data_IF_750950795243
#
_entry.id   IF_750950795243
#
_cell.length_a   1.000
_cell.length_b   1.000
_cell.length_c   1.000
_cell.angle_alpha   90.00
_cell.angle_beta   90.00
_cell.angle_gamma   90.00
#
_symmetry.space_group_name_H-M   'P 1'
#
loop_
_entity.id
_entity.type
_entity.pdbx_description
1 polymer ?
#
# COMPACT_ATOMS: atom_id res chain seq x y z
N UNK A 1 -67.01 2.88 9.24
CA UNK A 1 -66.60 2.20 9.09
C UNK A 1 -65.53 3.10 7.84
N UNK A 2 -65.60 3.57 6.78
CA UNK A 2 -65.07 4.91 6.15
C UNK A 2 -63.66 5.46 7.21
N UNK A 3 -64.29 6.07 8.21
CA UNK A 3 -63.55 6.85 8.61
C UNK A 3 -62.34 6.53 9.64
N UNK A 4 -62.60 4.87 10.24
CA UNK A 4 -61.11 4.61 10.33
C UNK A 4 -60.60 4.04 9.52
N UNK A 5 -60.57 3.70 8.20
CA UNK A 5 -59.13 3.34 7.25
C UNK A 5 -58.73 4.69 6.81
N UNK A 6 -59.16 6.08 7.13
CA UNK A 6 -58.49 7.50 6.47
C UNK A 6 -58.07 7.32 8.08
N UNK A 7 -57.91 7.55 9.21
CA UNK A 7 -57.18 7.18 10.34
C UNK A 7 -56.04 6.58 10.18
N UNK A 8 -55.96 5.43 9.65
CA UNK A 8 -54.86 4.61 9.29
C UNK A 8 -53.64 5.04 8.60
N UNK A 9 -54.12 5.23 6.88
CA UNK A 9 -53.75 5.62 5.94
C UNK A 9 -53.31 6.86 6.26
N UNK A 10 -53.80 7.74 7.07
CA UNK A 10 -52.82 8.89 7.92
C UNK A 10 -51.90 8.78 8.53
N UNK A 11 -52.27 7.88 9.28
CA UNK A 11 -50.88 7.25 10.42
C UNK A 11 -49.73 6.65 9.84
N UNK A 12 -50.26 5.96 8.86
CA UNK A 12 -49.10 4.95 8.43
C UNK A 12 -48.06 6.42 7.40
N UNK A 13 -48.73 6.82 6.77
CA UNK A 13 -48.45 8.40 6.20
C UNK A 13 -47.47 8.94 6.68
N UNK A 14 -47.71 9.43 7.87
CA UNK A 14 -46.91 10.08 9.14
C UNK A 14 -45.72 9.52 9.22
N UNK A 15 -46.04 8.13 9.75
CA UNK A 15 -44.65 6.79 10.00
C UNK A 15 -43.90 6.93 9.00
N UNK A 16 -44.02 6.90 7.35
CA UNK A 16 -43.14 7.04 6.59
C UNK A 16 -42.18 8.11 6.56
N UNK A 17 -42.73 9.48 6.86
CA UNK A 17 -42.02 10.89 6.46
C UNK A 17 -40.93 10.89 7.30
N UNK A 18 -41.27 10.15 9.03
CA UNK A 18 -40.30 10.24 10.08
C UNK A 18 -38.89 9.37 9.79
N UNK A 19 -39.04 8.72 9.19
CA UNK A 19 -37.91 7.66 8.75
C UNK A 19 -37.02 8.62 7.77
N UNK A 20 -35.96 9.05 7.90
CA UNK A 20 -35.57 10.54 7.30
C UNK A 20 -34.18 9.41 7.03
N UNK A 21 -34.03 9.15 5.92
CA UNK A 21 -32.68 8.47 5.09
C UNK A 21 -31.47 8.95 5.78
N UNK A 22 -31.45 8.74 6.97
CA UNK A 22 -29.40 8.65 7.67
C UNK A 22 -28.81 8.87 6.41
N UNK A 23 -28.19 9.18 5.68
CA UNK A 23 -27.75 9.57 4.98
C UNK A 23 -26.10 9.50 5.96
N UNK A 24 -25.57 8.07 6.15
CA UNK A 24 -24.36 7.89 7.02
C UNK A 24 -23.31 8.78 6.25
N UNK A 25 -22.45 9.84 6.92
CA UNK A 25 -22.23 10.79 6.20
C UNK A 25 -20.45 10.09 5.31
N UNK A 26 -20.77 10.37 4.27
CA UNK A 26 -19.51 9.73 3.68
C UNK A 26 -17.92 9.86 4.20
N UNK A 27 -17.25 8.64 4.73
CA UNK A 27 -15.77 8.83 5.04
C UNK A 27 -15.25 10.12 4.24
N UNK A 28 -14.72 10.70 4.93
CA UNK A 28 -14.01 12.67 4.47
C UNK A 28 -13.25 11.75 3.85
N UNK A 29 -12.69 11.67 2.63
CA UNK A 29 -11.58 11.29 2.54
C UNK A 29 -10.26 11.93 2.61
N UNK A 30 -9.21 11.37 3.75
CA UNK A 30 -8.27 12.34 4.14
C UNK A 30 -7.40 12.79 3.34
N UNK A 31 -7.44 14.27 3.11
CA UNK A 31 -7.39 15.18 2.48
C UNK A 31 -5.75 14.80 1.87
N UNK A 32 -5.05 14.72 1.29
CA UNK A 32 -3.46 14.65 0.68
C UNK A 32 -3.04 15.49 1.71
N UNK A 33 -1.75 15.10 2.33
CA UNK A 33 -0.69 15.93 3.17
C UNK A 33 -0.44 17.01 2.08
N UNK A 34 -0.65 18.39 3.13
CA UNK A 34 -0.58 19.72 2.17
C UNK A 34 0.58 19.56 1.41
N UNK A 35 1.48 18.83 1.79
CA UNK A 35 3.22 18.54 0.86
C UNK A 35 3.35 17.44 0.54
N UNK A 36 2.01 16.78 0.02
CA UNK A 36 2.62 15.66 -1.13
C UNK A 36 2.97 16.16 -2.32
N UNK A 37 4.40 15.69 -2.62
CA UNK A 37 4.40 15.21 -4.09
C UNK A 37 4.21 14.97 -5.09
N UNK A 38 3.28 13.53 -4.75
CA UNK A 38 2.56 12.47 -5.44
C UNK A 38 1.78 11.80 -4.37
N UNK A 39 0.97 10.94 -4.97
CA UNK A 39 0.26 10.42 -4.81
C UNK A 39 -0.21 8.72 -4.76
N UNK A 40 -0.10 7.60 -4.24
CA UNK A 40 -0.24 5.99 -4.19
C UNK A 40 -1.81 5.93 -3.61
N UNK A 41 -2.73 4.75 -4.55
CA UNK A 41 -3.29 4.07 -4.21
C UNK A 41 -3.29 2.91 -3.08
N UNK A 42 -4.13 2.96 -1.96
CA UNK A 42 -4.01 2.16 -0.58
C UNK A 42 -4.20 0.93 -1.67
N UNK A 43 -3.53 -0.15 -1.82
CA UNK A 43 -3.77 -1.21 -2.01
C UNK A 43 -4.56 -2.54 -1.91
N UNK A 44 -4.96 -2.27 -0.01
CA UNK A 44 -5.92 -2.88 0.84
C UNK A 44 -6.61 -2.00 0.95
N UNK A 45 -7.00 -0.75 1.22
CA UNK A 45 -7.99 0.16 0.85
C UNK A 45 -8.46 1.14 -0.54
N UNK A 46 -9.03 0.55 -1.76
CA UNK A 46 -9.02 1.59 -2.59
C UNK A 46 -10.00 3.13 -2.77
N UNK A 47 -10.61 3.31 -1.25
CA UNK A 47 -11.19 4.43 -1.38
C UNK A 47 -9.49 5.34 -0.24
N UNK A 48 -8.67 5.10 0.08
CA UNK A 48 -7.93 5.75 0.46
C UNK A 48 -6.24 5.90 -0.61
N UNK A 49 -5.76 7.07 0.02
CA UNK A 49 -4.35 7.54 -1.15
C UNK A 49 -3.15 7.84 0.09
N UNK A 50 -2.39 7.23 -0.42
CA UNK A 50 -1.26 7.48 0.72
C UNK A 50 -0.25 8.48 -0.20
N UNK A 51 0.35 9.87 0.68
CA UNK A 51 0.67 10.53 0.35
C UNK A 51 2.32 10.49 0.23
N UNK A 52 2.88 10.87 -1.05
CA UNK A 52 3.98 10.27 -1.13
C UNK A 52 5.69 11.83 -1.55
N UNK A 53 6.02 11.37 -0.59
CA UNK A 53 7.19 12.68 -0.84
C UNK A 53 8.26 12.56 -2.09
N UNK A 54 8.76 13.92 -2.74
CA UNK A 54 9.11 13.66 -4.20
C UNK A 54 10.56 11.72 -4.18
N UNK A 55 11.14 11.31 -2.80
CA UNK A 55 11.93 10.52 -3.05
C UNK A 55 10.78 8.96 -3.39
N UNK A 56 9.52 9.20 -2.70
CA UNK A 56 9.27 7.52 -2.48
C UNK A 56 8.16 7.77 -4.25
N UNK A 57 7.82 8.97 -4.50
CA UNK A 57 7.30 9.28 -5.93
C UNK A 57 8.27 8.63 -7.38
N UNK A 58 9.64 9.07 -7.08
CA UNK A 58 10.92 8.85 -7.84
C UNK A 58 10.83 6.75 -7.60
N UNK A 59 10.86 6.52 -6.25
CA UNK A 59 11.02 5.29 -6.27
C UNK A 59 9.49 4.15 -7.11
N UNK A 60 8.11 5.00 -6.73
CA UNK A 60 7.14 4.72 -7.30
C UNK A 60 7.05 4.08 -9.08
N UNK A 61 7.84 5.45 -9.63
CA UNK A 61 7.86 5.51 -10.91
C UNK A 61 8.49 4.38 -11.68
N UNK A 62 10.33 3.87 -10.79
CA UNK A 62 10.98 3.01 -10.83
C UNK A 62 10.16 1.71 -11.04
N UNK A 63 9.29 1.63 -9.69
CA UNK A 63 8.63 0.42 -9.03
C UNK A 63 7.93 0.07 -10.89
N UNK A 64 6.97 0.85 -10.69
CA UNK A 64 5.82 0.45 -11.45
C UNK A 64 6.55 0.43 -13.14
N UNK A 65 7.62 1.14 -13.25
CA UNK A 65 8.45 0.48 -14.87
C UNK A 65 8.90 -1.05 -14.91
N UNK A 66 9.51 -1.10 -13.48
CA UNK A 66 10.48 -2.73 -13.43
C UNK A 66 9.96 -3.89 -12.71
N UNK A 67 9.16 -3.59 -11.40
CA UNK A 67 9.11 -4.48 -10.66
C UNK A 67 7.33 -5.02 -10.43
N UNK A 68 6.70 -3.93 -10.57
CA UNK A 68 5.27 -4.18 -11.04
C UNK A 68 4.10 -5.89 -11.25
N UNK A 69 5.31 -5.92 -12.13
CA UNK A 69 4.56 -7.19 -12.81
C UNK A 69 4.80 -8.47 -12.09
N UNK A 70 5.69 -8.51 -11.15
CA UNK A 70 6.14 -9.64 -10.61
C UNK A 70 6.23 -9.48 -8.75
N UNK A 71 6.10 -8.00 -8.42
CA UNK A 71 5.39 -7.77 -6.96
C UNK A 71 4.46 -6.49 -6.49
N UNK A 72 3.80 -7.33 -7.28
CA UNK A 72 1.97 -6.55 -7.53
C UNK A 72 1.16 -7.65 -7.12
N UNK A 73 -0.09 -7.68 -7.16
CA UNK A 73 -1.27 -8.82 -6.99
C UNK A 73 -2.24 -8.44 -8.43
N UNK A 74 -1.67 -6.72 -8.54
CA UNK A 74 -2.68 -6.68 -10.12
C UNK A 74 -1.45 -5.13 -10.36
N UNK A 75 -2.05 -4.61 -11.62
CA UNK A 75 -0.60 -3.84 -12.60
C UNK A 75 -2.30 -2.48 -13.07
N UNK A 76 -1.91 -1.36 -13.49
CA UNK A 76 -2.51 -0.64 -14.06
C UNK A 76 -3.05 -0.95 -15.11
N UNK A 77 -2.22 -1.76 -16.21
CA UNK A 77 -2.37 -2.82 -17.11
C UNK A 77 -3.60 -4.06 -16.76
N UNK A 78 -3.66 -4.51 -15.76
CA UNK A 78 -4.25 -5.98 -15.54
C UNK A 78 -3.61 -7.02 -14.30
N UNK A 79 -3.78 -7.74 -14.50
CA UNK A 79 -3.02 -9.02 -13.31
C UNK A 79 -1.69 -8.78 -13.98
N UNK A 80 -1.35 -8.82 -12.98
CA UNK A 80 0.20 -9.20 -12.44
C UNK A 80 0.83 -10.54 -12.73
N UNK A 81 2.12 -11.15 -13.07
CA UNK A 81 2.34 -12.31 -13.63
C UNK A 81 2.87 -12.70 -11.95
N UNK A 82 2.32 -12.73 -10.85
CA UNK A 82 2.61 -13.09 -9.77
C UNK A 82 2.40 -14.69 -9.88
N UNK A 83 1.24 -15.38 -9.95
CA UNK A 83 0.57 -16.05 -9.70
C UNK A 83 1.01 -17.83 -10.71
N UNK A 84 2.07 -16.42 -11.62
CA UNK A 84 2.90 -18.20 -12.61
C UNK A 84 4.29 -17.69 -12.05
N UNK A 85 4.61 -17.72 -11.39
CA UNK A 85 5.96 -17.71 -10.35
C UNK A 85 6.09 -18.70 -9.20
N UNK A 86 6.91 -20.00 -9.39
CA UNK A 86 7.47 -20.17 -8.00
C UNK A 86 8.55 -20.63 -7.43
N UNK A 87 8.71 -20.10 -6.55
CA UNK A 87 7.95 -19.52 -5.59
C UNK A 87 7.58 -17.89 -5.43
N UNK A 88 6.34 -18.08 -5.50
CA UNK A 88 5.72 -16.71 -5.40
C UNK A 88 6.45 -15.66 -4.86
N UNK A 89 7.05 -14.30 -5.65
CA UNK A 89 7.83 -13.18 -4.48
C UNK A 89 7.26 -12.35 -3.74
N UNK A 90 7.21 -11.91 -3.16
CA UNK A 90 6.99 -11.07 -1.86
C UNK A 90 6.38 -9.95 -2.82
N UNK A 91 5.07 -9.76 -2.00
CA UNK A 91 4.18 -8.47 -2.79
C UNK A 91 4.90 -7.24 -2.24
N UNK A 92 5.06 -6.20 -2.74
CA UNK A 92 5.73 -5.00 -2.36
C UNK A 92 5.07 -3.86 -1.27
N UNK A 93 3.99 -4.07 -0.84
CA UNK A 93 3.45 -3.74 0.11
C UNK A 93 2.64 -4.71 1.45
N UNK A 94 3.92 -5.93 1.36
CA UNK A 94 3.43 -6.90 2.19
C UNK A 94 4.33 -6.62 3.46
N UNK A 95 3.95 -5.78 4.36
CA UNK A 95 4.60 -5.09 5.62
C UNK A 95 5.06 -6.00 6.40
N UNK A 96 4.59 -7.01 6.95
CA UNK A 96 4.79 -8.41 7.52
C UNK A 96 6.49 -8.78 7.49
N UNK A 97 6.87 -8.99 5.90
CA UNK A 97 7.97 -9.01 5.49
C UNK A 97 8.71 -7.87 5.75
N UNK A 98 8.14 -6.68 5.11
CA UNK A 98 9.04 -5.58 5.38
C UNK A 98 9.58 -5.44 6.17
N UNK A 99 8.57 -5.20 7.12
CA UNK A 99 9.47 -5.44 8.82
C UNK A 99 9.96 -6.28 9.53
N UNK A 100 10.46 -7.12 8.54
CA UNK A 100 11.21 -8.05 8.92
C UNK A 100 13.17 -8.29 8.09
N UNK A 101 12.88 -7.56 7.41
CA UNK A 101 14.27 -7.22 6.74
C UNK A 101 14.88 -5.87 6.89
N UNK A 102 16.03 -5.85 6.66
CA UNK A 102 16.75 -4.66 6.61
C UNK A 102 16.40 -3.89 4.89
N UNK A 103 16.95 -2.87 4.91
CA UNK A 103 17.02 -1.66 3.55
C UNK A 103 18.48 -2.57 2.93
N UNK A 104 19.69 -2.70 3.69
CA UNK A 104 20.65 -3.46 2.85
C UNK A 104 20.06 -4.36 2.53
N UNK A 105 19.30 -5.22 3.14
CA UNK A 105 19.22 -6.44 2.76
C UNK A 105 18.19 -6.35 1.28
N UNK A 106 17.36 -5.60 1.87
CA UNK A 106 16.72 -5.37 0.12
C UNK A 106 17.59 -4.70 -0.88
N UNK A 107 17.97 -4.05 -0.34
CA UNK A 107 19.37 -3.29 -1.83
C UNK A 107 19.81 -3.99 -2.27
N UNK A 108 20.79 -5.29 -1.54
CA UNK A 108 21.36 -6.51 -1.86
C UNK A 108 20.94 -7.14 -2.92
N UNK A 109 19.58 -7.37 -2.61
CA UNK A 109 18.31 -8.55 -3.40
C UNK A 109 17.79 -7.83 -4.87
N UNK A 110 18.00 -6.42 -4.94
CA UNK A 110 17.69 -5.81 -5.88
C UNK A 110 19.24 -5.33 -6.18
N UNK A 111 19.64 -5.05 -6.41
CA UNK A 111 21.21 -5.16 -6.83
C UNK A 111 21.68 -6.19 -7.50
N UNK A 112 22.15 -7.38 -7.23
CA UNK A 112 22.59 -8.74 -7.11
C UNK A 112 21.40 -9.82 -7.92
N UNK A 113 20.27 -9.23 -7.78
CA UNK A 113 19.18 -10.13 -8.12
C UNK A 113 19.12 -11.32 -7.17
N UNK A 114 17.70 -12.07 -7.53
CA UNK A 114 17.69 -13.73 -6.46
C UNK A 114 18.69 -14.66 -6.18
N UNK A 115 19.36 -14.92 -7.69
CA UNK A 115 20.20 -16.26 -7.37
C UNK A 115 21.51 -15.60 -6.37
N UNK A 116 22.04 -14.65 -6.69
CA UNK A 116 23.16 -14.02 -5.50
C UNK A 116 22.50 -14.14 -3.79
N UNK A 117 21.21 -13.92 -3.58
CA UNK A 117 20.97 -14.42 -2.05
C UNK A 117 20.23 -15.52 -1.75
N UNK A 118 20.71 -16.39 -2.73
CA UNK A 118 19.71 -17.48 -2.69
C UNK A 118 18.59 -17.98 -2.60
N UNK A 119 17.96 -16.98 -3.36
CA UNK A 119 16.39 -17.02 -3.84
C UNK A 119 16.25 -17.02 -5.47
N UNK A 120 14.91 -17.04 -6.01
CA UNK A 120 14.38 -17.64 -7.18
C UNK A 120 15.99 -16.83 -8.12
N UNK A 121 15.88 -17.04 -9.86
CA UNK A 121 16.61 -16.69 -10.16
C UNK A 121 15.66 -15.97 -11.02
N UNK A 122 14.66 -15.67 -11.23
CA UNK A 122 13.42 -15.19 -11.81
C UNK A 122 13.65 -13.67 -11.44
N UNK A 123 14.11 -13.52 -10.20
CA UNK A 123 14.29 -12.18 -9.83
C UNK A 123 15.96 -11.62 -10.47
N UNK A 124 15.63 -10.86 -11.57
CA UNK A 124 16.77 -10.47 -12.15
C UNK A 124 17.74 -9.23 -11.07
N UNK A 125 19.19 -9.24 -11.51
CA UNK A 125 20.13 -8.08 -11.07
C UNK A 125 20.23 -6.71 -11.91
N UNK A 126 19.35 -5.93 -11.02
CA UNK A 126 19.27 -4.66 -11.40
C UNK A 126 20.40 -3.90 -11.69
N UNK A 127 21.29 -4.13 -10.24
CA UNK A 127 22.59 -3.19 -10.11
C UNK A 127 23.07 -2.51 -11.45
N UNK A 128 23.05 -3.21 -12.80
CA UNK A 128 23.25 -2.68 -14.07
C UNK A 128 22.85 -1.94 -14.61
N UNK A 129 21.49 -1.65 -14.30
CA UNK A 129 20.21 -0.83 -14.86
C UNK A 129 20.31 0.38 -14.30
N UNK A 130 19.73 -0.13 -12.87
CA UNK A 130 19.24 1.27 -11.87
C UNK A 130 20.52 1.57 -11.02
N UNK A 131 20.58 2.92 -11.17
CA UNK A 131 21.47 3.62 -9.96
C UNK A 131 21.11 3.21 -8.68
N UNK A 132 21.93 3.23 -8.06
CA UNK A 132 22.10 3.16 -6.43
C UNK A 132 20.78 4.10 -5.77
N UNK A 133 20.84 5.25 -6.58
CA UNK A 133 19.79 6.45 -5.94
C UNK A 133 18.16 5.45 -6.19
N UNK A 134 18.04 5.01 -7.31
CA UNK A 134 16.84 4.27 -8.05
C UNK A 134 16.54 3.47 -6.95
N UNK A 135 17.47 2.12 -6.76
CA UNK A 135 16.94 1.38 -5.89
C UNK A 135 16.87 1.53 -4.77
N UNK A 136 17.37 2.80 -3.96
CA UNK A 136 16.88 3.33 -2.79
C UNK A 136 15.43 4.50 -3.06
N UNK A 137 15.41 4.41 -3.91
CA UNK A 137 14.01 5.24 -3.65
C UNK A 137 12.85 4.57 -4.08
N UNK A 138 13.23 3.53 -4.58
CA UNK A 138 11.94 2.02 -4.53
C UNK A 138 12.07 1.52 -3.19
N UNK A 139 13.18 1.01 -2.42
CA UNK A 139 12.43 1.29 -0.76
C UNK A 139 11.66 1.64 -0.66
N UNK A 140 12.46 3.07 -0.13
CA UNK A 140 11.51 4.06 0.42
C UNK A 140 10.03 4.05 -0.04
N UNK A 141 9.74 3.72 -1.44
CA UNK A 141 8.70 3.55 -2.20
C UNK A 141 7.61 2.77 -1.29
N UNK A 142 8.40 1.22 -1.40
CA UNK A 142 7.68 0.18 -0.57
C UNK A 142 7.61 0.12 0.91
N UNK A 143 8.20 1.10 1.54
CA UNK A 143 8.03 1.33 3.20
C UNK A 143 7.17 2.23 3.27
N UNK A 144 6.59 3.33 1.89
CA UNK A 144 5.60 4.01 2.49
C UNK A 144 4.29 3.65 1.87
N UNK A 145 4.10 2.30 0.94
CA UNK A 145 2.65 1.70 1.12
C UNK A 145 2.94 0.05 2.05
N UNK A 146 3.86 0.28 2.49
CA UNK A 146 3.69 -1.06 3.77
C UNK A 146 2.06 -1.32 4.20
N UNK A 147 1.81 -2.54 4.43
CA UNK A 147 0.40 -2.51 5.58
C UNK A 147 1.04 -4.05 6.02
N UNK A 148 1.51 -4.27 7.28
CA UNK A 148 0.72 -2.94 8.30
C UNK A 148 2.23 -2.33 8.04
N UNK A 149 1.54 -1.21 8.20
CA UNK A 149 2.73 0.16 8.53
C UNK A 149 4.24 -0.23 8.48
N UNK A 150 4.91 0.70 8.22
CA UNK A 150 6.47 0.33 7.86
C UNK A 150 6.46 0.67 9.38
N UNK A 151 7.67 0.65 10.66
CA UNK A 151 8.24 1.24 11.75
C UNK A 151 9.33 0.89 11.69
N UNK A 152 10.05 1.93 11.82
CA UNK A 152 11.86 1.68 11.87
C UNK A 152 12.05 0.48 13.50
N UNK A 153 13.46 -0.42 12.79
CA UNK A 153 13.72 -1.32 14.10
C UNK A 153 14.63 -0.66 14.98
N UNK A 154 13.10 -0.85 16.50
CA UNK A 154 13.75 0.04 17.81
C UNK A 154 15.02 -0.35 18.27
N UNK A 155 15.70 0.62 18.05
CA UNK A 155 17.35 0.68 18.62
C UNK A 155 17.31 -0.32 19.59
N UNK A 156 17.85 -0.72 20.31
CA UNK A 156 17.62 -1.94 21.70
C UNK A 156 18.58 -0.16 22.00
N UNK A 157 17.82 0.33 23.06
CA UNK A 157 18.49 1.69 23.84
C UNK A 157 20.14 0.70 24.08
N UNK A 158 20.87 1.55 23.80
CA UNK A 158 22.86 1.15 24.47
C UNK A 158 22.70 1.58 25.93
N UNK A 159 22.64 0.70 26.54
CA UNK A 159 23.06 1.16 28.44
C UNK A 159 24.08 1.58 27.95
N UNK A 160 24.04 2.82 28.47
CA UNK A 160 25.21 3.32 28.92
C UNK A 160 25.56 3.11 29.68
N UNK A 161 26.47 2.17 30.03
CA UNK A 161 27.55 1.42 31.32
C UNK A 161 28.80 2.48 31.06
N UNK A 162 27.83 3.26 32.15
CA UNK A 162 28.62 4.46 32.90
C UNK A 162 29.96 4.15 33.63
N UNK A 163 31.14 3.87 33.23
CA UNK A 163 32.13 3.73 34.62
C UNK A 163 32.93 5.17 34.51
#
# INVERSE_FOLDING_TARGET
MKTQHIIMIVAFAILCILQGCSKKPAPKAARPAENAYSTEQDWNNPEQSIPLNYQQAQGQRVFYADCVWCHASSTPAGPSNISNLTPAPALANDGATLNSISDDYIQNIITLGGSAMSKSAMMPPWGMTLKGEDIRAVITFMRAIAQPPYHLPVRPSSQYIGR
#
